data_IF_378831035471
#
_entry.id   IF_378831035471
#
_cell.length_a   1.000
_cell.length_b   1.000
_cell.length_c   1.000
_cell.angle_alpha   90.00
_cell.angle_beta   90.00
_cell.angle_gamma   90.00
#
_symmetry.space_group_name_H-M   'P 1'
#
loop_
_entity.id
_entity.type
_entity.pdbx_description
1 polymer ?
#
# COMPACT_ATOMS: atom_id res chain seq x y z
N UNK A 1 -41.93 38.48 4.76
CA UNK A 1 -40.90 38.16 3.53
C UNK A 1 -40.53 37.23 2.48
N UNK A 2 -41.36 37.24 1.46
CA UNK A 2 -42.35 36.21 0.90
C UNK A 2 -41.30 35.38 -0.27
N UNK A 3 -40.87 33.76 -0.12
CA UNK A 3 -39.87 33.20 -0.66
C UNK A 3 -40.20 33.49 -1.71
N UNK A 4 -38.57 33.39 -2.52
CA UNK A 4 -38.45 33.77 -3.69
C UNK A 4 -38.94 31.92 -4.44
N UNK A 5 -40.15 31.67 -5.03
CA UNK A 5 -40.74 30.78 -5.92
C UNK A 5 -39.82 30.99 -7.07
N UNK A 6 -38.79 30.13 -7.25
CA UNK A 6 -37.77 29.59 -8.81
C UNK A 6 -39.29 29.17 -9.78
N UNK A 7 -39.24 29.71 -10.82
CA UNK A 7 -40.05 29.13 -11.80
C UNK A 7 -39.34 27.74 -12.23
N UNK A 8 -40.80 26.39 -11.61
CA UNK A 8 -40.11 25.13 -12.39
C UNK A 8 -40.61 25.47 -13.94
N UNK A 9 -39.55 25.12 -14.79
CA UNK A 9 -39.07 24.84 -15.85
C UNK A 9 -40.12 23.88 -16.60
N UNK A 10 -41.17 24.12 -17.50
CA UNK A 10 -41.75 22.79 -17.90
C UNK A 10 -41.05 22.15 -19.11
N UNK A 11 -40.82 20.66 -18.75
CA UNK A 11 -40.46 19.54 -19.52
C UNK A 11 -39.02 19.52 -18.71
N UNK A 12 -38.58 20.15 -17.44
CA UNK A 12 -37.52 19.78 -16.95
C UNK A 12 -37.23 18.61 -15.86
N UNK A 13 -37.02 17.65 -15.96
CA UNK A 13 -37.58 16.61 -15.07
C UNK A 13 -36.93 17.21 -13.65
N UNK A 14 -37.83 16.86 -12.38
CA UNK A 14 -37.37 17.72 -11.09
C UNK A 14 -36.59 16.77 -10.20
N UNK A 15 -36.47 15.38 -11.05
CA UNK A 15 -35.56 14.46 -10.43
C UNK A 15 -35.13 13.51 -11.94
N UNK A 16 -33.96 13.52 -11.72
CA UNK A 16 -33.20 12.44 -12.53
C UNK A 16 -33.56 11.10 -12.76
N UNK A 17 -33.99 10.83 -13.62
CA UNK A 17 -34.63 9.05 -13.47
C UNK A 17 -33.08 8.38 -14.36
N UNK A 18 -32.41 7.85 -13.72
CA UNK A 18 -31.14 6.58 -14.21
C UNK A 18 -31.82 6.05 -15.56
N UNK A 19 -31.43 5.87 -16.70
CA UNK A 19 -31.97 4.53 -17.25
C UNK A 19 -31.02 3.55 -16.91
N UNK A 20 -30.22 2.84 -16.32
CA UNK A 20 -29.42 2.16 -15.90
C UNK A 20 -29.16 2.07 -14.33
N UNK A 21 -29.57 1.05 -13.38
CA UNK A 21 -29.11 1.61 -11.95
C UNK A 21 -27.81 1.44 -11.52
N UNK A 22 -27.00 0.71 -12.40
CA UNK A 22 -25.70 0.38 -11.65
C UNK A 22 -24.53 1.69 -12.08
N UNK A 23 -25.21 3.07 -12.64
CA UNK A 23 -25.02 3.90 -13.14
C UNK A 23 -25.66 5.39 -11.70
N UNK A 24 -26.12 4.52 -11.38
CA UNK A 24 -27.35 5.74 -10.29
C UNK A 24 -26.29 6.76 -9.01
N UNK A 25 -25.53 6.06 -8.95
CA UNK A 25 -23.94 6.28 -7.80
C UNK A 25 -23.21 7.63 -8.33
N UNK A 26 -22.95 7.41 -9.84
CA UNK A 26 -21.92 8.54 -10.43
C UNK A 26 -22.19 10.06 -9.74
N UNK A 27 -24.08 10.13 -9.99
CA UNK A 27 -24.49 11.78 -9.55
C UNK A 27 -23.82 12.21 -8.12
N UNK A 28 -25.04 11.13 -7.48
CA UNK A 28 -24.55 11.67 -6.04
C UNK A 28 -22.68 12.15 -5.70
N UNK A 29 -21.62 11.02 -6.14
CA UNK A 29 -20.73 10.81 -5.93
C UNK A 29 -19.90 12.32 -6.44
N UNK A 30 -20.71 12.61 -8.16
CA UNK A 30 -19.57 13.58 -8.77
C UNK A 30 -20.66 15.02 -7.78
N UNK A 31 -21.57 15.12 -7.60
CA UNK A 31 -22.47 16.26 -6.11
C UNK A 31 -21.08 16.15 -4.95
N UNK A 32 -20.89 15.15 -4.21
CA UNK A 32 -19.66 15.54 -3.15
C UNK A 32 -18.70 15.96 -3.95
N UNK A 33 -17.87 14.93 -4.78
CA UNK A 33 -16.65 15.68 -5.93
C UNK A 33 -16.83 17.37 -5.84
N UNK A 34 -17.73 17.68 -6.78
CA UNK A 34 -18.40 19.20 -6.85
C UNK A 34 -18.19 19.82 -5.61
N UNK A 35 -18.70 19.51 -4.40
CA UNK A 35 -18.81 20.36 -3.09
C UNK A 35 -17.72 20.14 -1.73
N UNK A 36 -16.88 19.48 -2.33
CA UNK A 36 -15.47 19.68 -1.63
C UNK A 36 -14.69 20.00 -2.44
N UNK A 37 -14.95 20.69 -3.58
CA UNK A 37 -14.12 21.24 -4.23
C UNK A 37 -12.63 20.46 -4.82
N UNK A 38 -13.30 19.06 -5.04
CA UNK A 38 -12.35 18.30 -6.38
C UNK A 38 -13.01 17.85 -7.38
N UNK A 39 -14.10 18.46 -8.11
CA UNK A 39 -14.56 18.58 -9.41
C UNK A 39 -14.27 19.78 -9.67
N UNK A 40 -13.48 20.44 -11.04
CA UNK A 40 -13.36 21.65 -11.37
C UNK A 40 -14.04 22.16 -12.52
N UNK A 41 -14.22 23.08 -13.26
CA UNK A 41 -14.76 23.16 -14.37
C UNK A 41 -13.52 22.58 -15.74
N UNK A 42 -12.27 22.12 -15.30
CA UNK A 42 -11.53 21.70 -16.70
C UNK A 42 -11.96 20.17 -16.90
N UNK A 43 -12.27 19.70 -15.76
CA UNK A 43 -13.35 18.08 -15.91
C UNK A 43 -14.27 18.23 -16.79
N UNK A 44 -15.10 19.40 -16.92
CA UNK A 44 -16.44 19.35 -17.73
C UNK A 44 -16.00 19.51 -19.18
N UNK A 45 -14.82 19.84 -19.63
CA UNK A 45 -14.05 20.21 -20.91
C UNK A 45 -13.37 19.33 -21.93
N UNK A 46 -13.15 18.76 -22.78
CA UNK A 46 -14.85 19.03 -23.67
C UNK A 46 -15.84 17.96 -22.82
N UNK A 47 -17.04 18.67 -23.29
CA UNK A 47 -18.17 18.23 -22.51
C UNK A 47 -18.03 16.34 -22.45
N UNK A 48 -18.37 15.67 -21.12
CA UNK A 48 -18.57 14.61 -21.22
C UNK A 48 -19.67 14.01 -21.59
N UNK A 49 -19.56 12.58 -22.25
CA UNK A 49 -20.47 11.74 -22.61
C UNK A 49 -21.98 11.53 -21.97
N UNK A 50 -20.99 10.87 -20.53
CA UNK A 50 -22.00 10.49 -19.51
C UNK A 50 -21.31 11.00 -17.97
N UNK A 51 -22.29 11.09 -16.88
CA UNK A 51 -21.64 11.36 -15.32
C UNK A 51 -20.41 10.20 -15.45
N UNK A 52 -20.38 8.72 -15.77
CA UNK A 52 -19.14 8.01 -15.32
C UNK A 52 -18.17 8.57 -16.11
N UNK A 53 -18.12 9.07 -17.58
CA UNK A 53 -17.20 9.60 -18.02
C UNK A 53 -16.77 10.73 -17.20
N UNK A 54 -17.39 11.76 -16.64
CA UNK A 54 -17.28 12.94 -15.93
C UNK A 54 -16.57 12.38 -14.74
N UNK A 55 -16.78 11.18 -13.95
CA UNK A 55 -16.26 10.49 -12.63
C UNK A 55 -14.67 10.14 -13.39
N UNK A 56 -14.63 9.27 -14.17
CA UNK A 56 -13.73 9.19 -14.26
C UNK A 56 -12.91 10.03 -14.50
N UNK A 57 -12.68 11.06 -15.20
CA UNK A 57 -11.98 12.14 -15.71
C UNK A 57 -11.41 12.60 -14.67
N UNK A 58 -12.58 12.93 -13.51
CA UNK A 58 -12.42 13.78 -12.45
C UNK A 58 -11.57 13.16 -11.39
N UNK A 59 -11.60 11.49 -11.24
CA UNK A 59 -10.81 10.97 -10.52
C UNK A 59 -9.41 10.50 -11.19
N UNK A 60 -9.55 10.30 -12.36
CA UNK A 60 -7.94 10.27 -13.01
C UNK A 60 -6.62 11.26 -13.04
N UNK A 61 -7.96 12.87 -12.85
CA UNK A 61 -6.59 14.03 -12.97
C UNK A 61 -6.34 13.84 -11.43
N UNK A 62 -7.25 13.68 -10.20
CA UNK A 62 -6.40 13.61 -9.15
C UNK A 62 -5.46 12.63 -9.52
N UNK A 63 -5.48 11.51 -9.69
CA UNK A 63 -4.91 10.29 -9.36
C UNK A 63 -2.97 10.57 -10.49
N UNK A 64 -3.34 11.24 -11.01
CA UNK A 64 -2.52 11.60 -12.29
C UNK A 64 -1.42 12.60 -11.54
N UNK A 65 -2.07 13.32 -10.34
CA UNK A 65 -1.30 14.33 -9.82
C UNK A 65 -0.82 13.80 -8.41
N UNK A 66 -1.51 12.50 -7.79
CA UNK A 66 -0.75 11.64 -6.98
C UNK A 66 0.29 10.96 -7.42
N UNK A 67 0.39 10.38 -8.42
CA UNK A 67 1.27 9.64 -8.91
C UNK A 67 2.15 10.25 -10.32
N UNK A 68 2.24 11.26 -10.34
CA UNK A 68 2.85 12.05 -11.03
C UNK A 68 4.25 11.92 -10.75
N UNK A 69 5.05 11.41 -11.97
CA UNK A 69 6.83 10.67 -11.98
C UNK A 69 6.48 9.40 -10.85
N UNK A 70 6.29 9.11 -10.60
CA UNK A 70 6.11 7.61 -9.75
C UNK A 70 6.41 6.25 -11.03
N UNK A 71 7.26 5.97 -10.85
CA UNK A 71 8.20 4.96 -11.46
C UNK A 71 8.76 3.04 -10.75
N UNK A 72 8.99 3.55 -9.41
CA UNK A 72 8.80 2.19 -8.35
C UNK A 72 7.74 1.39 -8.21
N UNK A 73 7.03 2.16 -7.34
CA UNK A 73 5.59 1.84 -6.73
C UNK A 73 4.72 1.89 -7.49
N UNK A 74 4.06 0.60 -7.69
CA UNK A 74 2.47 0.69 -8.30
C UNK A 74 1.27 0.66 -8.22
N UNK A 75 0.58 1.59 -7.90
CA UNK A 75 -0.24 1.99 -7.52
C UNK A 75 -1.85 2.89 -8.15
N UNK A 76 -2.54 1.64 -8.17
CA UNK A 76 -3.73 1.90 -9.11
C UNK A 76 -5.06 2.27 -8.82
N UNK A 77 -5.87 3.31 -8.82
CA UNK A 77 -6.97 3.71 -8.59
C UNK A 77 -8.14 2.89 -9.14
N UNK A 78 -8.54 1.81 -8.05
CA UNK A 78 -9.90 1.34 -8.91
C UNK A 78 -11.22 1.78 -8.22
N UNK A 79 -11.92 1.84 -9.00
CA UNK A 79 -13.44 2.78 -7.94
C UNK A 79 -14.92 1.90 -8.01
N UNK A 80 -15.72 1.33 -7.32
CA UNK A 80 -16.57 0.40 -7.67
C UNK A 80 -17.91 1.00 -6.51
N UNK A 81 -19.04 0.56 -6.82
CA UNK A 81 -20.66 1.27 -6.29
C UNK A 81 -20.34 0.29 -5.38
N UNK A 82 -20.31 -1.53 -4.82
CA UNK A 82 -20.24 -2.25 -4.78
C UNK A 82 -19.24 -3.17 -4.54
N UNK A 83 -19.11 -3.66 -3.13
CA UNK A 83 -17.79 -5.08 -2.73
C UNK A 83 -18.60 -6.65 -3.60
N UNK A 84 -18.21 -7.28 -4.47
CA UNK A 84 -19.07 -8.68 -4.00
C UNK A 84 -18.34 -9.12 -3.66
N UNK A 85 -19.27 -9.77 -2.12
CA UNK A 85 -18.92 -10.95 -1.63
C UNK A 85 -20.12 -11.57 -1.96
N UNK A 86 -19.82 -12.51 -1.72
CA UNK A 86 -20.38 -14.40 -2.16
C UNK A 86 -22.11 -14.17 -0.94
N UNK A 87 -21.95 -13.41 -0.46
CA UNK A 87 -23.26 -13.35 0.37
C UNK A 87 -24.09 -11.58 0.24
N UNK A 88 -23.82 -11.20 -0.53
CA UNK A 88 -24.46 -9.26 -0.46
C UNK A 88 -25.58 -9.28 -1.76
N UNK A 89 -26.94 -9.27 -1.69
CA UNK A 89 -27.84 -8.89 -2.59
C UNK A 89 -27.53 -7.16 -2.74
N UNK A 90 -28.29 -6.96 -4.41
CA UNK A 90 -27.42 -5.87 -4.43
C UNK A 90 -28.89 -4.79 -4.40
N UNK A 91 -28.38 -4.20 -3.08
CA UNK A 91 -29.04 -2.73 -2.68
C UNK A 91 -28.65 -1.80 -3.79
N UNK A 92 -29.42 -0.27 -3.76
CA UNK A 92 -28.54 0.36 -4.51
C UNK A 92 -27.31 0.73 -3.66
N UNK A 93 -26.40 1.00 -4.31
CA UNK A 93 -25.50 2.04 -3.58
C UNK A 93 -25.31 2.75 -2.86
N UNK A 94 -25.01 3.01 -1.85
CA UNK A 94 -24.73 3.88 -0.57
C UNK A 94 -23.90 4.40 -0.64
N UNK A 95 -22.72 3.77 -1.27
CA UNK A 95 -21.00 4.05 -0.60
C UNK A 95 -20.20 4.00 -1.96
N UNK A 96 -18.91 4.71 -2.06
CA UNK A 96 -18.33 5.02 -2.88
C UNK A 96 -16.55 3.99 -2.61
N UNK A 97 -16.45 3.07 -2.89
CA UNK A 97 -15.34 1.99 -2.69
C UNK A 97 -14.31 2.76 -3.57
N UNK A 98 -13.22 3.09 -3.07
CA UNK A 98 -11.85 3.34 -3.44
C UNK A 98 -10.30 2.42 -2.86
N UNK A 99 -10.13 1.47 -4.26
CA UNK A 99 -9.52 0.81 -3.71
C UNK A 99 -8.01 1.06 -4.43
N UNK A 100 -6.77 0.41 -3.40
CA UNK A 100 -5.36 1.13 -4.14
C UNK A 100 -4.91 -0.45 -4.45
N UNK A 101 -4.31 -0.71 -5.65
CA UNK A 101 -3.72 -1.73 -6.02
C UNK A 101 -2.73 -1.64 -6.93
N UNK A 102 -1.81 -3.23 -7.58
CA UNK A 102 -1.29 -3.28 -8.52
C UNK A 102 -2.20 -3.85 -9.75
N UNK A 103 -1.73 -3.88 -10.96
CA UNK A 103 -2.85 -4.07 -11.93
C UNK A 103 -3.28 -6.03 -11.67
N UNK A 104 -4.81 -5.97 -12.15
CA UNK A 104 -5.87 -6.55 -11.66
C UNK A 104 -5.72 -7.95 -11.48
N UNK A 105 -4.72 -8.73 -12.14
CA UNK A 105 -4.88 -9.96 -11.94
C UNK A 105 -3.67 -10.99 -11.25
N UNK A 106 -2.99 -10.10 -10.55
CA UNK A 106 -2.30 -10.80 -9.36
C UNK A 106 -2.01 -10.03 -8.52
N UNK A 107 -1.93 -10.64 -7.02
CA UNK A 107 -1.74 -9.45 -5.46
C UNK A 107 -0.23 -9.39 -5.62
N UNK A 108 0.79 -10.64 -6.38
CA UNK A 108 2.37 -10.63 -6.50
C UNK A 108 2.46 -9.62 -7.85
N UNK A 109 1.86 -8.83 -8.51
CA UNK A 109 2.42 -8.64 -9.52
C UNK A 109 2.96 -7.34 -9.15
N UNK A 110 3.28 -6.52 -8.28
CA UNK A 110 4.16 -6.07 -7.48
C UNK A 110 5.81 -5.81 -7.93
N UNK A 111 6.55 -4.84 -8.12
CA UNK A 111 8.19 -4.92 -8.52
C UNK A 111 8.79 -5.40 -7.16
N UNK A 112 9.53 -6.47 -7.58
CA UNK A 112 10.83 -6.66 -6.89
C UNK A 112 11.78 -5.88 -6.52
N UNK A 113 12.14 -5.12 -5.48
CA UNK A 113 13.23 -4.39 -5.14
C UNK A 113 14.25 -5.01 -4.39
N UNK A 114 15.40 -5.33 -4.95
CA UNK A 114 16.52 -6.00 -3.68
C UNK A 114 17.22 -5.32 -3.14
N UNK A 115 17.39 -4.98 -1.90
CA UNK A 115 17.92 -3.89 -1.05
C UNK A 115 18.80 -4.30 -0.46
N UNK A 116 19.43 -5.47 -0.14
CA UNK A 116 20.04 -6.17 0.66
C UNK A 116 21.65 -5.73 0.45
N UNK A 117 22.32 -5.48 -0.45
CA UNK A 117 23.43 -5.23 -0.89
C UNK A 117 23.93 -4.07 -0.73
N UNK A 118 22.56 -2.84 -0.86
CA UNK A 118 22.87 -1.97 -0.76
C UNK A 118 22.53 -1.17 1.17
N UNK A 119 21.86 -2.10 1.62
CA UNK A 119 22.16 -1.59 3.31
C UNK A 119 23.50 -2.40 4.09
N UNK A 120 23.91 -3.59 3.19
CA UNK A 120 25.22 -3.83 3.75
C UNK A 120 26.36 -3.13 3.12
N UNK A 121 26.58 -2.57 2.18
CA UNK A 121 27.21 -1.05 1.63
C UNK A 121 27.21 0.05 3.43
N UNK A 122 25.92 0.20 3.67
CA UNK A 122 26.04 1.26 4.32
C UNK A 122 26.40 1.19 5.53
N UNK A 123 26.49 -0.63 6.21
CA UNK A 123 26.73 -0.69 7.42
C UNK A 123 28.17 -0.90 6.96
N UNK A 124 28.90 -1.06 5.91
CA UNK A 124 30.15 -1.41 6.22
C UNK A 124 30.98 0.44 5.86
N UNK A 125 29.99 1.34 5.56
CA UNK A 125 30.75 2.67 5.85
C UNK A 125 30.54 2.87 7.21
N UNK A 126 29.51 2.66 7.83
CA UNK A 126 29.06 2.64 9.38
C UNK A 126 28.34 1.69 10.06
N UNK A 127 28.72 0.70 10.45
CA UNK A 127 27.76 0.29 11.62
C UNK A 127 26.83 0.73 12.27
N UNK A 128 25.49 0.55 11.71
CA UNK A 128 24.49 1.38 11.99
C UNK A 128 23.69 2.12 11.58
N UNK A 129 24.47 2.53 10.30
CA UNK A 129 23.50 3.56 9.24
C UNK A 129 22.45 2.86 8.91
N UNK A 130 23.04 1.38 8.18
CA UNK A 130 21.89 1.02 7.28
C UNK A 130 21.07 0.84 8.02
N UNK A 131 20.76 0.48 9.23
CA UNK A 131 19.50 0.19 10.52
C UNK A 131 18.78 1.61 10.41
N UNK A 132 19.69 2.90 10.79
CA UNK A 132 19.29 3.83 10.80
C UNK A 132 18.44 4.27 9.65
N UNK A 133 19.04 4.24 8.30
CA UNK A 133 18.38 4.84 7.25
C UNK A 133 16.78 3.69 6.97
N UNK A 134 17.03 2.59 7.24
CA UNK A 134 16.03 1.16 7.04
C UNK A 134 14.51 1.72 7.58
N UNK A 135 14.90 2.21 9.23
CA UNK A 135 14.30 2.79 10.02
C UNK A 135 13.58 4.27 9.57
N UNK A 136 14.02 4.82 9.10
CA UNK A 136 13.36 6.40 8.62
C UNK A 136 12.59 5.82 7.02
N UNK A 137 13.18 4.57 6.27
CA UNK A 137 12.09 3.79 5.21
C UNK A 137 10.96 3.75 5.47
N UNK A 138 10.82 2.88 6.53
CA UNK A 138 9.85 2.20 7.28
C UNK A 138 8.84 3.25 8.02
N UNK A 139 9.00 3.76 8.50
CA UNK A 139 8.27 5.28 9.13
C UNK A 139 7.71 5.76 7.81
N UNK A 140 8.19 6.05 7.07
CA UNK A 140 7.94 6.50 5.45
C UNK A 140 6.64 5.58 4.59
N UNK A 141 7.41 4.38 5.02
CA UNK A 141 6.31 3.42 4.31
C UNK A 141 4.66 3.32 4.96
N UNK A 142 4.68 2.93 6.33
CA UNK A 142 3.56 3.60 7.02
C UNK A 142 2.46 4.64 6.38
N UNK A 143 2.87 5.35 5.26
CA UNK A 143 1.99 6.51 5.24
C UNK A 143 1.72 6.38 3.69
N UNK A 144 1.97 4.84 2.91
CA UNK A 144 1.70 5.05 1.96
C UNK A 144 0.74 3.40 2.00
N UNK A 145 0.01 3.22 0.77
CA UNK A 145 -0.14 1.91 0.17
C UNK A 145 0.60 0.71 0.59
N UNK A 146 0.29 -0.43 1.02
CA UNK A 146 0.88 -1.69 1.30
C UNK A 146 2.18 -1.89 0.91
N UNK A 147 3.13 -2.18 1.42
CA UNK A 147 4.54 -2.74 0.75
C UNK A 147 5.17 -3.57 1.75
N UNK A 148 5.01 -4.81 1.24
CA UNK A 148 5.44 -6.12 1.62
C UNK A 148 6.94 -5.49 1.89
N UNK A 149 7.24 -5.85 3.61
CA UNK A 149 8.84 -5.41 3.58
C UNK A 149 9.44 -6.55 4.62
N UNK A 150 10.37 -6.86 4.92
CA UNK A 150 10.79 -7.88 5.74
C UNK A 150 10.70 -7.80 6.85
N UNK A 151 9.92 -6.77 7.76
CA UNK A 151 9.03 -6.69 8.57
C UNK A 151 7.63 -7.54 8.40
N UNK A 152 6.93 -7.47 7.38
CA UNK A 152 6.04 -7.50 6.90
C UNK A 152 5.82 -9.23 6.56
N UNK A 153 7.05 -9.77 5.93
CA UNK A 153 7.18 -11.40 5.31
C UNK A 153 7.38 -11.84 6.76
N UNK A 154 8.09 -11.21 7.60
CA UNK A 154 8.32 -11.93 9.15
C UNK A 154 6.90 -12.16 10.04
N UNK A 155 6.00 -11.07 10.22
CA UNK A 155 4.72 -11.57 10.69
C UNK A 155 3.71 -11.93 9.96
N UNK A 156 4.16 -12.47 8.32
CA UNK A 156 3.54 -13.28 7.38
C UNK A 156 3.83 -14.73 8.43
N UNK A 157 5.27 -15.29 7.90
CA UNK A 157 5.96 -16.33 8.71
C UNK A 157 5.19 -16.45 10.52
N UNK A 158 5.07 -15.42 10.90
CA UNK A 158 4.64 -15.79 12.49
C UNK A 158 3.16 -16.06 12.41
N UNK A 159 2.60 -15.31 11.57
CA UNK A 159 1.15 -15.14 11.73
C UNK A 159 0.67 -16.97 11.43
N UNK A 160 1.04 -17.00 10.11
CA UNK A 160 0.64 -18.47 9.12
C UNK A 160 1.64 -19.81 9.75
N UNK A 161 2.64 -19.72 10.01
CA UNK A 161 3.32 -21.05 10.50
C UNK A 161 3.25 -21.02 11.89
N UNK A 162 3.48 -19.97 12.51
CA UNK A 162 4.02 -20.14 14.20
C UNK A 162 3.08 -19.64 15.13
N UNK A 163 1.72 -19.61 14.87
CA UNK A 163 0.90 -19.82 15.57
C UNK A 163 0.99 -17.54 16.03
N UNK A 164 1.36 -17.17 15.43
CA UNK A 164 1.42 -15.56 16.06
C UNK A 164 2.84 -15.82 17.08
N UNK A 165 3.53 -16.69 17.17
CA UNK A 165 4.85 -16.42 17.80
C UNK A 165 6.12 -16.27 17.05
N UNK A 166 7.27 -15.71 17.32
CA UNK A 166 8.77 -15.40 16.75
C UNK A 166 9.16 -16.62 16.12
N UNK A 167 9.22 -17.60 16.60
CA UNK A 167 10.07 -18.30 15.90
C UNK A 167 8.46 -20.11 16.35
N UNK A 168 8.95 -20.89 15.61
CA UNK A 168 7.96 -22.24 14.90
C UNK A 168 7.85 -23.50 16.06
N UNK A 169 8.61 -22.66 17.59
CA UNK A 169 8.67 -23.81 18.68
C UNK A 169 6.95 -24.14 19.25
N UNK A 170 6.33 -23.24 19.43
CA UNK A 170 4.76 -23.19 19.39
C UNK A 170 4.10 -24.31 18.60
N UNK A 171 4.34 -24.48 17.48
CA UNK A 171 3.69 -25.15 16.35
C UNK A 171 4.31 -26.22 16.36
N UNK A 172 5.53 -26.59 16.66
CA UNK A 172 6.41 -28.19 16.78
C UNK A 172 5.80 -28.34 18.05
N UNK A 173 5.59 -28.19 19.29
CA UNK A 173 5.00 -28.39 20.56
C UNK A 173 3.66 -28.45 19.86
N UNK A 174 2.42 -28.06 19.20
CA UNK A 174 1.12 -28.24 18.82
C UNK A 174 1.34 -29.68 18.07
N UNK A 175 2.31 -29.87 16.98
CA UNK A 175 2.36 -31.14 16.37
C UNK A 175 2.68 -32.24 17.58
N UNK A 176 3.78 -32.21 18.23
CA UNK A 176 4.05 -32.95 19.01
C UNK A 176 2.50 -33.41 20.43
N UNK A 177 2.00 -32.61 20.72
CA UNK A 177 0.93 -32.39 21.56
C UNK A 177 -0.78 -33.38 20.77
N UNK A 178 -0.82 -33.22 19.52
CA UNK A 178 -1.72 -33.95 19.01
C UNK A 178 -1.57 -35.49 19.06
N UNK A 179 -0.11 -35.95 19.21
CA UNK A 179 0.07 -37.46 19.65
C UNK A 179 0.41 -38.24 18.59
N UNK A 180 0.44 -37.55 17.09
CA UNK A 180 1.62 -38.28 16.00
C UNK A 180 3.12 -38.52 16.19
N UNK A 181 3.71 -38.14 17.49
CA UNK A 181 5.14 -38.45 17.77
C UNK A 181 5.22 -38.49 18.93
N UNK A 182 6.14 -39.81 19.02
CA UNK A 182 6.41 -40.14 20.35
C UNK A 182 7.72 -39.56 21.05
N UNK A 183 8.37 -38.61 20.38
CA UNK A 183 9.23 -37.32 21.04
C UNK A 183 9.23 -36.19 20.17
N UNK A 184 9.15 -35.37 20.98
CA UNK A 184 9.72 -33.58 20.04
C UNK A 184 10.68 -33.39 19.07
N UNK A 185 11.50 -34.18 19.51
CA UNK A 185 12.50 -34.68 17.96
C UNK A 185 12.38 -34.73 16.44
N UNK A 186 10.94 -36.03 16.95
CA UNK A 186 10.11 -36.47 15.75
C UNK A 186 9.17 -35.04 15.17
N UNK A 187 8.73 -34.67 15.84
CA UNK A 187 7.56 -33.37 15.42
C UNK A 187 8.51 -32.12 15.06
N UNK A 188 10.05 -31.79 15.42
CA UNK A 188 11.33 -31.14 14.79
C UNK A 188 11.35 -31.33 13.56
N UNK A 189 11.78 -32.42 13.23
CA UNK A 189 12.00 -33.37 11.84
C UNK A 189 10.36 -33.25 10.91
N UNK A 190 9.47 -33.70 11.45
CA UNK A 190 8.37 -33.27 10.60
C UNK A 190 7.97 -31.65 10.15
N UNK A 191 8.70 -30.80 11.04
CA UNK A 191 7.53 -29.81 10.73
C UNK A 191 8.47 -29.23 9.32
N UNK A 192 7.40 -28.88 8.73
CA UNK A 192 7.77 -28.73 6.99
C UNK A 192 7.24 -27.00 6.71
N UNK A 193 6.88 -26.29 7.86
CA UNK A 193 7.18 -24.79 8.02
C UNK A 193 8.47 -24.36 7.69
N UNK A 194 8.72 -23.08 7.36
CA UNK A 194 9.86 -22.43 7.62
C UNK A 194 10.43 -22.06 8.80
N UNK A 195 11.63 -22.07 9.20
CA UNK A 195 11.80 -22.08 10.65
C UNK A 195 12.25 -20.28 10.75
N UNK A 196 12.82 -19.65 12.17
CA UNK A 196 12.88 -18.77 12.26
C UNK A 196 14.52 -18.59 11.56
N UNK A 197 15.53 -19.68 11.51
CA UNK A 197 16.76 -19.80 11.33
C UNK A 197 16.46 -19.78 9.32
N UNK A 198 15.68 -20.48 9.02
CA UNK A 198 15.53 -20.23 7.45
C UNK A 198 15.44 -18.81 7.27
N UNK A 199 14.36 -18.11 8.11
CA UNK A 199 13.95 -16.66 7.90
C UNK A 199 15.27 -16.04 7.85
N UNK A 200 16.25 -15.66 8.64
CA UNK A 200 17.42 -15.18 8.98
C UNK A 200 18.67 -15.53 8.09
N UNK A 201 18.53 -16.14 7.17
CA UNK A 201 19.61 -17.62 6.61
C UNK A 201 20.27 -15.87 5.56
N UNK A 202 19.17 -14.56 4.92
CA UNK A 202 19.72 -14.27 4.15
C UNK A 202 19.34 -12.56 4.42
N UNK A 203 18.41 -12.40 5.61
CA UNK A 203 17.98 -11.38 6.16
C UNK A 203 18.64 -11.26 7.21
N UNK A 204 19.38 -9.59 7.55
CA UNK A 204 20.03 -10.26 9.14
C UNK A 204 18.96 -9.24 10.33
N UNK A 205 18.57 -9.60 11.36
CA UNK A 205 17.65 -9.50 12.41
C UNK A 205 17.35 -8.30 12.53
N UNK A 206 17.68 -7.47 12.27
CA UNK A 206 17.57 -5.71 12.45
C UNK A 206 16.68 -5.30 11.74
N UNK A 207 16.74 -6.09 10.43
CA UNK A 207 15.90 -5.67 9.34
C UNK A 207 14.48 -5.95 9.52
N UNK A 208 13.97 -6.49 9.98
CA UNK A 208 12.83 -7.06 10.98
C UNK A 208 12.06 -5.66 11.61
N UNK A 209 13.43 -5.04 12.44
CA UNK A 209 12.80 -4.14 13.49
C UNK A 209 13.79 -2.88 13.27
N UNK A 210 14.11 -2.32 12.21
CA UNK A 210 15.25 -1.33 12.29
C UNK A 210 14.73 0.02 13.09
N UNK A 211 15.66 0.54 13.69
CA UNK A 211 15.98 1.15 15.06
C UNK A 211 17.31 2.44 14.45
N UNK A 212 16.86 3.81 14.90
CA UNK A 212 17.44 4.99 14.55
C UNK A 212 18.62 5.00 15.70
N UNK A 213 19.75 4.05 15.57
CA UNK A 213 20.90 3.42 16.48
C UNK A 213 22.14 4.63 16.25
N UNK A 214 22.12 5.62 15.41
CA UNK A 214 23.25 6.56 15.03
C UNK A 214 22.19 7.87 15.45
N UNK A 215 23.11 8.83 15.94
CA UNK A 215 23.15 10.39 16.06
C UNK A 215 23.16 10.72 14.79
N UNK A 216 22.45 12.09 14.26
CA UNK A 216 22.60 13.00 13.21
C UNK A 216 24.28 13.54 13.30
N UNK A 217 24.86 14.11 13.90
CA UNK A 217 26.35 14.04 14.03
C UNK A 217 27.13 13.10 13.18
N UNK A 218 26.90 11.46 13.94
CA UNK A 218 27.09 10.32 13.34
C UNK A 218 26.99 10.07 11.72
N UNK A 219 25.63 10.17 11.86
CA UNK A 219 25.09 9.78 10.01
C UNK A 219 25.78 11.10 9.05
N UNK A 220 25.78 12.45 9.82
CA UNK A 220 26.50 13.44 8.96
C UNK A 220 28.27 13.09 8.28
N UNK A 221 28.80 12.28 9.83
CA UNK A 221 29.96 12.00 9.73
C UNK A 221 30.10 10.89 9.08
N UNK A 222 29.52 10.12 9.03
CA UNK A 222 29.34 8.80 7.61
C UNK A 222 29.47 9.19 6.66
N UNK A 223 28.27 9.77 6.03
CA UNK A 223 27.92 10.52 4.87
C UNK A 223 28.53 11.28 3.79
N UNK A 224 30.13 12.09 4.44
CA UNK A 224 31.33 12.39 4.71
C UNK A 224 32.29 11.90 3.90
N UNK A 225 32.25 10.72 4.22
CA UNK A 225 33.21 9.79 3.66
C UNK A 225 32.81 9.00 2.54
N UNK A 226 31.80 9.12 2.10
CA UNK A 226 31.51 7.91 1.46
C UNK A 226 30.31 8.81 0.04
N UNK A 227 30.31 8.73 -1.23
CA UNK A 227 29.71 9.69 -2.05
C UNK A 227 27.99 8.66 -1.98
N UNK A 228 28.03 7.32 -2.12
CA UNK A 228 26.63 6.50 -1.81
C UNK A 228 26.18 6.58 -0.59
N UNK A 229 26.70 7.07 0.45
CA UNK A 229 26.09 7.38 1.96
C UNK A 229 25.93 8.64 1.73
N UNK A 230 26.28 9.42 1.68
CA UNK A 230 26.28 10.96 0.74
C UNK A 230 24.67 11.16 0.02
N UNK A 231 24.50 10.64 -0.83
CA UNK A 231 23.44 10.59 -1.77
C UNK A 231 21.88 10.37 -0.66
N UNK A 232 22.38 8.69 -0.36
CA UNK A 232 21.08 7.88 0.59
C UNK A 232 20.90 9.08 2.15
N UNK A 233 21.61 9.61 2.44
CA UNK A 233 21.09 10.33 3.47
C UNK A 233 20.93 11.77 3.20
N UNK A 234 21.26 12.42 1.91
CA UNK A 234 20.45 13.44 1.65
C UNK A 234 19.12 13.14 0.71
N UNK A 235 18.63 12.08 0.57
CA UNK A 235 17.13 11.33 0.22
C UNK A 235 16.46 11.06 1.13
N UNK A 236 17.03 10.55 2.32
CA UNK A 236 16.29 10.71 3.77
C UNK A 236 16.30 11.31 4.54
N UNK A 237 16.97 12.51 4.26
CA UNK A 237 16.83 14.23 4.57
C UNK A 237 15.42 14.54 3.99
N UNK A 238 15.43 14.28 2.70
CA UNK A 238 14.38 14.77 2.11
C UNK A 238 13.04 14.28 1.95
N UNK A 239 12.65 12.81 2.57
CA UNK A 239 11.71 12.27 3.11
C UNK A 239 11.05 12.70 4.80
N UNK A 240 12.30 13.26 5.81
CA UNK A 240 12.00 13.63 6.77
C UNK A 240 11.58 14.91 7.05
N UNK A 241 12.39 15.81 6.00
CA UNK A 241 11.35 17.17 6.02
C UNK A 241 10.35 17.38 5.69
N UNK A 242 9.93 16.47 4.61
CA UNK A 242 8.51 16.21 4.27
C UNK A 242 7.25 15.84 4.82
N UNK A 243 7.95 15.03 5.58
CA UNK A 243 7.07 14.34 6.46
C UNK A 243 6.48 15.37 8.01
N UNK A 244 7.71 16.04 8.72
CA UNK A 244 8.02 16.78 9.21
C UNK A 244 6.77 18.24 9.11
N UNK A 245 6.85 18.91 7.75
CA UNK A 245 6.34 19.37 7.31
C UNK A 245 4.84 19.34 7.11
N UNK A 246 4.74 18.08 6.53
CA UNK A 246 3.26 17.72 6.60
C UNK A 246 2.72 17.12 7.75
N UNK A 247 3.28 16.53 8.36
CA UNK A 247 2.66 16.36 9.97
C UNK A 247 1.96 18.31 10.67
N UNK A 248 2.90 19.27 10.51
CA UNK A 248 3.06 20.30 10.99
C UNK A 248 1.74 20.93 10.18
N UNK A 249 1.88 20.95 8.56
CA UNK A 249 0.61 21.82 7.98
C UNK A 249 -0.86 21.24 7.68
N UNK A 250 -0.47 19.81 7.86
CA UNK A 250 -1.86 18.76 7.96
C UNK A 250 -1.82 17.25 8.07
N UNK A 251 -2.69 16.38 7.41
CA UNK A 251 -1.98 15.00 8.20
C UNK A 251 -2.07 14.35 6.58
N UNK A 252 -1.24 13.18 6.65
CA UNK A 252 -1.02 12.24 5.51
C UNK A 252 -2.47 11.57 5.46
N UNK A 253 -3.65 11.28 3.68
CA UNK A 253 -4.48 10.46 3.95
C UNK A 253 -4.76 9.41 4.55
N UNK A 254 -5.21 8.22 5.20
CA UNK A 254 -5.26 6.55 5.58
C UNK A 254 -5.11 6.38 4.62
N UNK A 255 -4.10 5.26 4.24
CA UNK A 255 -3.65 4.26 3.05
C UNK A 255 -3.82 2.92 3.31
N UNK A 256 -4.71 2.41 4.68
CA UNK A 256 -4.96 1.64 5.09
C UNK A 256 -5.74 0.55 4.83
N UNK A 257 -6.53 -0.57 5.11
CA UNK A 257 -7.58 -1.47 4.95
C UNK A 257 -8.73 -1.79 5.90
N UNK A 258 -8.79 -0.07 6.51
CA UNK A 258 -9.40 -0.45 7.91
C UNK A 258 -10.83 -0.27 7.92
N UNK A 259 -11.37 0.28 6.62
CA UNK A 259 -12.87 0.17 6.26
C UNK A 259 -13.41 -1.26 5.74
N UNK A 260 -12.48 -2.03 5.23
CA UNK A 260 -12.76 -3.52 4.69
C UNK A 260 -12.21 -4.01 5.80
N UNK A 261 -13.34 -5.75 5.71
CA UNK A 261 -13.05 -6.66 6.64
C UNK A 261 -11.82 -7.44 6.23
N UNK A 262 -11.16 -8.30 6.93
CA UNK A 262 -9.90 -9.18 6.34
C UNK A 262 -8.56 -8.89 5.65
N UNK A 263 -7.66 -9.37 6.11
CA UNK A 263 -6.32 -8.81 5.59
C UNK A 263 -6.04 -8.68 4.06
N UNK A 264 -5.44 -7.63 4.06
CA UNK A 264 -4.68 -7.51 2.61
C UNK A 264 -3.92 -8.11 2.18
N UNK A 265 -4.15 -8.48 0.81
CA UNK A 265 -3.28 -9.59 -0.22
C UNK A 265 -2.85 -9.12 -1.43
N UNK A 266 -2.55 -7.37 -1.19
CA UNK A 266 -2.33 -6.68 -2.61
C UNK A 266 -0.91 -5.76 -1.60
N UNK A 267 0.02 -5.59 -2.50
CA UNK A 267 1.54 -4.58 -1.85
C UNK A 267 1.39 -4.11 -3.42
N UNK A 268 2.13 -2.64 -3.32
CA UNK A 268 2.74 -1.88 -4.46
C UNK A 268 4.05 -1.91 -4.50
N UNK A 269 4.84 -2.70 -3.72
CA UNK A 269 6.01 -3.15 -4.08
C UNK A 269 6.37 -4.08 -3.12
N UNK A 270 6.93 -5.15 -3.69
CA UNK A 270 8.12 -5.95 -2.76
C UNK A 270 9.33 -5.37 -2.87
N UNK A 271 9.75 -5.85 -1.10
CA UNK A 271 11.14 -5.42 -0.73
C UNK A 271 11.94 -6.45 -0.60
N UNK A 272 12.97 -6.94 -1.26
CA UNK A 272 13.50 -8.39 -0.90
C UNK A 272 15.13 -8.20 -0.58
N UNK A 273 15.46 -8.89 0.30
CA UNK A 273 17.10 -8.59 0.68
C UNK A 273 17.74 -9.08 0.34
N UNK A 274 17.31 -10.41 -0.39
CA UNK A 274 18.10 -11.41 -1.58
C UNK A 274 17.60 -11.96 -2.32
N UNK A 275 17.73 -12.36 -3.50
CA UNK A 275 16.97 -13.16 -4.82
C UNK A 275 16.16 -14.72 -3.86
N UNK A 276 16.95 -14.86 -3.27
CA UNK A 276 16.77 -16.36 -2.05
C UNK A 276 15.94 -16.00 -1.09
N UNK A 277 15.31 -15.40 -0.44
CA UNK A 277 14.55 -14.92 0.46
C UNK A 277 13.48 -15.66 0.67
N UNK A 278 12.76 -15.56 1.62
CA UNK A 278 11.81 -16.72 2.16
C UNK A 278 10.95 -15.21 1.82
N UNK A 279 11.00 -13.70 1.38
CA UNK A 279 9.66 -12.81 1.34
C UNK A 279 8.80 -13.36 0.39
N UNK A 280 9.24 -14.15 -1.18
CA UNK A 280 7.52 -14.54 -1.97
C UNK A 280 7.07 -15.52 -1.45
N UNK A 281 7.82 -16.78 -1.04
CA UNK A 281 7.15 -17.75 -0.46
C UNK A 281 6.01 -17.82 0.43
N UNK A 282 6.73 -16.80 1.51
CA UNK A 282 5.53 -16.34 2.85
C UNK A 282 4.40 -15.70 2.30
N UNK A 283 4.79 -14.82 1.71
CA UNK A 283 3.43 -14.30 0.88
C UNK A 283 2.78 -14.59 -0.33
N UNK A 284 2.79 -15.69 -1.09
CA UNK A 284 1.76 -17.14 -1.64
C UNK A 284 0.92 -17.83 0.02
N UNK A 285 2.25 -18.21 0.70
CA UNK A 285 1.48 -19.05 1.90
C UNK A 285 0.65 -18.25 2.68
N UNK A 286 0.58 -17.03 2.71
CA UNK A 286 -0.41 -15.70 3.68
C UNK A 286 -1.35 -15.95 2.46
N UNK A 287 -1.06 -15.48 1.28
CA UNK A 287 -2.46 -15.71 0.24
C UNK A 287 -2.86 -16.51 0.27
N UNK A 288 -2.87 -18.07 0.15
CA UNK A 288 -3.30 -19.08 0.20
C UNK A 288 -4.36 -19.13 1.45
N UNK A 289 -3.46 -19.05 2.60
CA UNK A 289 -3.92 -18.56 3.96
C UNK A 289 -5.40 -18.17 4.51
N UNK A 290 -5.24 -16.92 3.94
CA UNK A 290 -6.22 -15.40 4.65
C UNK A 290 -7.45 -16.19 2.82
N UNK A 291 -6.56 -16.58 1.84
CA UNK A 291 -7.78 -17.22 0.91
C UNK A 291 -8.77 -17.66 1.40
N UNK A 292 -8.75 -18.65 2.39
CA UNK A 292 -9.81 -19.79 3.21
C UNK A 292 -10.99 -18.79 4.11
N UNK A 293 -10.73 -17.35 4.60
CA UNK A 293 -11.04 -16.57 5.37
C UNK A 293 -11.66 -15.21 4.64
N UNK A 294 -11.68 -14.36 5.10
CA UNK A 294 -12.06 -13.23 4.37
C UNK A 294 -10.71 -12.22 4.33
N UNK A 295 -10.68 -11.95 2.89
CA UNK A 295 -9.43 -11.20 2.53
C UNK A 295 -9.52 -9.88 1.79
N UNK A 296 -8.86 -8.38 1.53
CA UNK A 296 -9.15 -7.68 0.56
C UNK A 296 -8.05 -7.66 -0.21
N UNK A 297 -8.21 -8.00 -1.83
CA UNK A 297 -7.78 -7.51 -2.72
C UNK A 297 -7.38 -6.28 -3.20
N UNK A 298 -7.18 -5.21 -2.13
CA UNK A 298 -6.36 -3.99 -2.31
C UNK A 298 -4.94 -3.98 -1.46
N UNK A 299 -4.18 -3.43 -1.75
CA UNK A 299 -3.19 -2.60 -0.59
C UNK A 299 -3.61 -1.17 0.19
N UNK A 300 -5.08 -0.73 -0.27
CA UNK A 300 -5.52 0.30 0.37
C UNK A 300 -7.17 0.39 0.19
N UNK A 301 -8.43 0.15 1.15
CA UNK A 301 -9.41 0.00 0.64
C UNK A 301 -9.85 1.35 1.82
N UNK A 302 -10.77 2.12 0.67
CA UNK A 302 -11.81 3.48 1.83
C UNK A 302 -13.19 3.34 0.96
N UNK A 303 -13.84 3.59 2.17
CA UNK A 303 -15.41 3.52 1.90
C UNK A 303 -15.82 4.96 2.43
N UNK A 304 -16.76 5.89 1.47
CA UNK A 304 -17.17 7.08 2.04
C UNK A 304 -18.50 6.84 1.43
N UNK A 305 -19.47 7.71 2.13
CA UNK A 305 -20.85 7.81 1.75
C UNK A 305 -20.39 8.90 1.01
N UNK A 306 -21.77 8.71 -0.47
CA UNK A 306 -21.98 9.07 -1.56
C UNK A 306 -22.10 10.22 -1.78
N UNK A 307 -22.63 11.00 -0.51
CA UNK A 307 -23.41 12.14 -0.08
C UNK A 307 -22.48 13.08 0.35
N UNK A 308 -20.83 12.53 0.92
CA UNK A 308 -20.11 13.01 2.09
C UNK A 308 -18.56 13.58 0.53
N UNK A 309 -18.30 14.92 0.98
CA UNK A 309 -16.92 15.19 0.75
C UNK A 309 -16.28 14.63 0.94
N UNK A 310 -15.89 13.76 2.16
CA UNK A 310 -14.72 13.21 2.42
C UNK A 310 -13.84 12.43 1.79
N UNK A 311 -14.60 12.16 0.55
CA UNK A 311 -13.70 11.36 -0.53
C UNK A 311 -13.02 12.20 -1.32
N UNK A 312 -13.34 13.37 -1.68
CA UNK A 312 -12.85 14.69 -2.00
C UNK A 312 -11.47 15.48 -1.20
N UNK A 313 -11.99 15.07 -0.12
CA UNK A 313 -10.83 15.26 1.19
C UNK A 313 -9.91 14.17 1.03
N UNK A 314 -10.18 13.39 1.20
CA UNK A 314 -8.90 12.12 1.10
C UNK A 314 -8.48 12.48 -0.19
N UNK A 315 -8.86 12.33 -1.79
CA UNK A 315 -8.33 12.83 -2.83
C UNK A 315 -7.38 13.88 -3.07
N UNK A 316 -7.83 15.12 -2.00
CA UNK A 316 -6.68 15.86 -2.33
C UNK A 316 -5.28 15.97 -1.08
N UNK A 317 -6.38 14.96 0.03
CA UNK A 317 -4.65 14.98 1.04
C UNK A 317 -3.72 13.42 0.29
N UNK A 318 -4.25 12.79 -0.23
CA UNK A 318 -3.38 12.16 -1.15
C UNK A 318 -2.35 12.85 -1.83
N UNK A 319 -2.69 13.90 -2.02
CA UNK A 319 -1.65 14.77 -2.78
C UNK A 319 0.12 14.68 -1.91
N UNK A 320 0.26 14.88 -0.77
CA UNK A 320 1.03 14.68 0.04
C UNK A 320 1.43 13.43 0.28
N UNK A 321 1.01 12.24 0.29
CA UNK A 321 1.46 10.86 0.11
C UNK A 321 1.88 10.87 -1.27
N UNK A 322 1.42 11.25 -2.68
CA UNK A 322 2.12 11.31 -3.78
C UNK A 322 3.82 11.92 -3.58
N UNK A 323 3.57 13.03 -2.85
CA UNK A 323 5.04 13.88 -2.70
C UNK A 323 6.07 12.76 -1.96
N UNK A 324 5.43 11.80 -0.80
CA UNK A 324 6.25 11.50 0.07
C UNK A 324 6.74 10.19 -1.11
N UNK A 325 5.92 9.36 -1.68
CA UNK A 325 6.15 8.69 -2.39
C UNK A 325 7.21 8.78 -3.40
N UNK A 326 7.55 10.61 -3.84
CA UNK A 326 8.61 10.23 -5.19
C UNK A 326 9.44 10.48 -4.34
N UNK A 327 9.84 10.56 -3.13
CA UNK A 327 10.64 10.73 -1.99
C UNK A 327 11.59 9.53 -1.80
N UNK A 328 10.23 8.71 -1.62
CA UNK A 328 10.89 7.07 -1.28
C UNK A 328 11.59 6.59 -1.82
N UNK A 329 11.08 6.74 -3.39
CA UNK A 329 11.26 6.37 -5.00
C UNK A 329 12.55 6.86 -4.95
N UNK A 330 12.56 8.04 -4.63
CA UNK A 330 14.22 8.84 -4.80
C UNK A 330 15.02 7.41 -4.22
N UNK A 331 14.68 7.63 -3.08
CA UNK A 331 15.82 6.50 -1.67
C UNK A 331 15.73 4.91 -2.50
N UNK A 332 14.79 4.48 -2.48
CA UNK A 332 14.44 3.37 -3.33
C UNK A 332 15.74 3.17 -4.64
N UNK A 333 15.62 3.91 -5.76
CA UNK A 333 16.29 4.25 -6.87
C UNK A 333 17.68 4.04 -6.56
N UNK A 334 18.15 4.57 -5.19
CA UNK A 334 19.85 4.47 -4.70
C UNK A 334 19.80 2.83 -3.85
N UNK A 335 18.44 2.75 -3.15
CA UNK A 335 19.11 1.26 -2.50
C UNK A 335 18.78 -0.14 -3.19
N UNK A 336 17.76 -0.26 -4.59
CA UNK A 336 17.20 -1.01 -4.74
C UNK A 336 17.91 -1.55 -6.18
N UNK A 337 18.20 -2.46 -6.46
CA UNK A 337 18.47 -3.30 -7.99
C UNK A 337 17.26 -3.88 -7.81
N UNK A 338 16.45 -3.89 -9.54
CA UNK A 338 15.13 -4.78 -9.91
C UNK A 338 15.55 -5.95 -10.18
N UNK A 339 14.75 -6.73 -10.35
CA UNK A 339 15.03 -8.08 -10.79
C UNK A 339 15.35 -8.10 -12.00
N UNK A 340 16.30 -8.68 -12.56
CA UNK A 340 16.03 -8.48 -14.34
C UNK A 340 15.00 -9.64 -15.24
N UNK A 341 15.05 -10.48 -14.10
CA UNK A 341 13.94 -12.05 -14.42
C UNK A 341 12.65 -11.67 -14.72
N UNK A 342 11.97 -10.54 -14.55
CA UNK A 342 10.90 -9.70 -15.04
C UNK A 342 10.49 -8.75 -16.38
N UNK A 343 11.68 -8.61 -16.41
CA UNK A 343 11.85 -7.79 -18.16
C UNK A 343 11.66 -8.52 -19.29
N UNK A 344 11.93 -10.00 -19.05
CA UNK A 344 10.98 -10.78 -20.08
C UNK A 344 9.33 -10.57 -20.19
N UNK A 345 9.25 -9.89 -21.33
CA UNK A 345 8.34 -10.01 -23.06
C UNK A 345 7.14 -9.37 -21.95
N UNK A 346 6.25 -8.16 -22.28
CA UNK A 346 5.17 -7.60 -22.65
C UNK A 346 5.05 -8.00 -24.45
N UNK A 347 4.44 -8.63 -25.24
CA UNK A 347 3.63 -8.49 -26.67
C UNK A 347 2.38 -8.26 -26.24
N UNK A 348 2.43 -6.91 -26.22
CA UNK A 348 0.66 -6.42 -26.46
C UNK A 348 -0.67 -6.52 -25.04
#
# INVERSE_FOLDING_TARGET
MSALALPRLDGVPTRFAYKNRDEAWHTPALLALLDGGALTPQDAQPKPASPTALLKRTLQRHWNDVTAGARLLVWNLHVRSTFSSWSTRPEPPEHLWLFIGAEEDHPLAAPQLFIGPAFERLEAVRKGLGQTVLAVLYDALRHLPNVLTPQESFYQASWVHWHGCDDEEEAIEFLFAEGEFETREQAEEAYEGPTRLDFFEHVPEWAVHPERVLTDRQVRLAARKDEFAEQVIAAVDAIWQHARATCAAGRYADCGTNDADGDSICWIAVLQWHPEDLTIRLAHDFIQYVGQGDYTDAATVKIFPLDSTDSANWLQTMRANGELARRVETLLDLLATQNPLRQQIRVQ
#
